data_IF_290830109679
#
_entry.id   IF_290830109679
#
_cell.length_a   1.000
_cell.length_b   1.000
_cell.length_c   1.000
_cell.angle_alpha   90.00
_cell.angle_beta   90.00
_cell.angle_gamma   90.00
#
_symmetry.space_group_name_H-M   'P 1'
#
loop_
_entity.id
_entity.type
_entity.pdbx_description
1 polymer ?
#
# COMPACT_ATOMS: atom_id res chain seq x y z
N UNK A 1 37.87 12.62 -54.18
CA UNK A 1 37.64 13.24 -53.03
C UNK A 1 35.95 13.44 -52.76
N UNK A 2 35.61 12.85 -51.50
CA UNK A 2 34.25 12.86 -50.72
C UNK A 2 33.61 11.82 -50.69
N UNK A 3 33.34 10.86 -49.79
CA UNK A 3 32.55 10.01 -49.37
C UNK A 3 31.04 11.06 -49.07
N UNK A 4 30.13 10.13 -49.23
CA UNK A 4 29.11 10.21 -48.36
C UNK A 4 28.26 9.15 -47.85
N UNK A 5 28.64 8.72 -46.64
CA UNK A 5 28.19 7.40 -45.73
C UNK A 5 26.71 8.58 -45.24
N UNK A 6 25.48 8.19 -46.03
CA UNK A 6 24.45 8.42 -45.05
C UNK A 6 24.15 7.53 -43.84
N UNK A 7 23.96 8.11 -42.44
CA UNK A 7 23.96 7.24 -41.42
C UNK A 7 22.22 7.86 -41.26
N UNK A 8 21.26 6.70 -41.47
CA UNK A 8 20.19 6.96 -40.63
C UNK A 8 19.54 6.81 -39.76
N UNK A 9 19.61 7.03 -38.93
CA UNK A 9 19.78 7.91 -36.97
C UNK A 9 18.14 7.26 -37.18
N UNK A 10 17.81 5.95 -37.04
CA UNK A 10 16.36 5.58 -36.28
C UNK A 10 16.21 5.89 -34.66
N UNK A 11 15.14 6.78 -34.65
CA UNK A 11 14.98 7.41 -33.32
C UNK A 11 13.87 6.65 -32.84
N UNK A 12 13.76 4.87 -32.46
CA UNK A 12 12.89 4.63 -31.45
C UNK A 12 12.22 5.30 -30.33
N UNK A 13 11.03 5.95 -30.49
CA UNK A 13 10.55 6.48 -29.82
C UNK A 13 9.78 5.32 -29.05
N UNK A 14 10.59 4.89 -27.84
CA UNK A 14 9.94 3.93 -26.57
C UNK A 14 8.67 4.61 -26.37
N UNK A 15 7.51 4.77 -26.37
CA UNK A 15 6.45 4.93 -25.63
C UNK A 15 6.80 4.05 -24.02
N UNK A 16 7.33 4.75 -23.28
CA UNK A 16 7.23 4.08 -22.09
C UNK A 16 5.87 3.55 -21.31
N UNK A 17 5.34 3.18 -22.03
CA UNK A 17 4.22 2.03 -21.10
C UNK A 17 4.20 2.15 -19.62
N UNK A 18 3.85 3.30 -18.85
CA UNK A 18 3.90 3.42 -17.24
C UNK A 18 3.44 2.39 -17.08
N UNK A 19 3.62 0.68 -16.68
CA UNK A 19 2.60 0.03 -15.92
C UNK A 19 2.59 0.81 -14.53
N UNK A 20 1.79 0.90 -14.48
CA UNK A 20 1.31 0.97 -12.50
C UNK A 20 1.18 -0.04 -12.00
N UNK A 21 1.60 0.02 -10.95
CA UNK A 21 1.22 -1.37 -9.87
C UNK A 21 0.25 -1.07 -9.61
N UNK A 22 -0.71 -2.30 -9.62
CA UNK A 22 -1.97 -2.47 -8.53
C UNK A 22 -2.25 -3.59 -7.54
N UNK A 23 -2.75 -3.44 -6.40
CA UNK A 23 -2.67 -3.31 -5.15
C UNK A 23 -4.17 -4.34 -4.95
N UNK A 24 -3.91 -5.18 -3.89
CA UNK A 24 -5.73 -5.77 -3.13
C UNK A 24 -5.07 -5.32 -1.74
N UNK A 25 -5.77 -4.70 -0.77
CA UNK A 25 -5.81 -5.25 0.64
C UNK A 25 -6.34 -5.73 0.75
N UNK A 26 -5.62 -6.62 1.76
CA UNK A 26 -5.32 -7.88 2.84
C UNK A 26 -5.62 -7.55 4.09
N UNK A 27 -6.63 -7.82 5.10
CA UNK A 27 -6.55 -7.95 6.46
C UNK A 27 -6.02 -9.28 7.17
N UNK A 28 -4.59 -9.23 7.36
CA UNK A 28 -4.04 -10.53 7.89
C UNK A 28 -4.69 -10.64 9.45
N UNK A 29 -5.21 -10.15 9.73
CA UNK A 29 -6.30 -10.41 11.48
C UNK A 29 -7.65 -11.26 10.96
N UNK A 30 -8.27 -11.64 9.33
CA UNK A 30 -9.37 -12.12 8.85
C UNK A 30 -8.35 -13.85 8.56
N UNK A 31 -7.26 -14.21 8.71
CA UNK A 31 -6.66 -14.96 8.18
C UNK A 31 -6.01 -16.40 9.11
N UNK A 32 -7.10 -16.22 10.55
CA UNK A 32 -6.52 -17.43 11.70
C UNK A 32 -6.82 -18.27 11.10
N UNK A 33 -7.88 -19.06 10.01
CA UNK A 33 -8.55 -20.48 9.51
C UNK A 33 -7.72 -20.50 8.44
N UNK A 34 -6.67 -19.53 8.34
CA UNK A 34 -6.31 -20.15 6.57
C UNK A 34 -5.40 -21.34 6.66
N UNK A 35 -5.35 -22.05 5.47
CA UNK A 35 -4.86 -22.83 5.15
C UNK A 35 -3.82 -22.92 3.77
N UNK A 36 -2.77 -23.17 3.52
CA UNK A 36 -1.63 -23.00 2.62
C UNK A 36 -2.75 -23.16 1.53
N UNK A 37 -3.76 -24.01 0.88
CA UNK A 37 -4.59 -23.85 -0.22
C UNK A 37 -5.57 -22.65 0.03
N UNK A 38 -5.83 -21.84 0.85
CA UNK A 38 -6.48 -20.40 1.19
C UNK A 38 -5.58 -19.61 0.14
N UNK A 39 -4.68 -19.54 1.17
CA UNK A 39 -3.24 -18.61 0.87
C UNK A 39 -2.77 -18.37 -0.69
N UNK A 40 -2.63 -19.86 -1.68
CA UNK A 40 -2.44 -20.44 -2.77
C UNK A 40 -3.85 -19.91 -3.61
N UNK A 41 -4.79 -20.36 -3.52
CA UNK A 41 -5.76 -20.11 -4.29
C UNK A 41 -6.07 -18.44 -4.62
N UNK A 42 -6.18 -17.81 -3.26
CA UNK A 42 -6.62 -16.27 -3.53
C UNK A 42 -5.40 -15.47 -4.29
N UNK A 43 -4.34 -15.60 -4.16
CA UNK A 43 -3.00 -15.27 -4.62
C UNK A 43 -2.90 -15.69 -6.25
N UNK A 44 -3.36 -16.79 -6.79
CA UNK A 44 -3.58 -17.21 -8.11
C UNK A 44 -4.70 -16.39 -8.15
N UNK A 45 -5.96 -16.08 -8.00
CA UNK A 45 -6.99 -15.11 -8.40
C UNK A 45 -6.59 -13.76 -9.07
N UNK A 46 -5.60 -13.11 -7.56
CA UNK A 46 -5.33 -11.87 -7.74
C UNK A 46 -4.58 -11.70 -8.87
N UNK A 47 -3.53 -12.57 -9.09
CA UNK A 47 -2.68 -12.71 -10.41
C UNK A 47 -3.91 -12.51 -11.75
N UNK A 48 -4.93 -13.60 -11.80
CA UNK A 48 -5.31 -13.93 -12.82
C UNK A 48 -6.03 -12.35 -13.15
N UNK A 49 -6.54 -11.58 -11.83
CA UNK A 49 -6.89 -10.37 -12.09
C UNK A 49 -6.08 -8.78 -12.17
N UNK A 50 -4.54 -9.59 -12.51
CA UNK A 50 -3.25 -8.50 -12.94
C UNK A 50 -3.41 -7.97 -11.79
N UNK A 51 -3.44 -8.47 -10.33
CA UNK A 51 -2.71 -7.53 -8.97
C UNK A 51 -1.81 -8.29 -9.01
N UNK A 52 -0.84 -6.75 -8.87
CA UNK A 52 0.93 -7.38 -8.77
C UNK A 52 1.03 -7.38 -7.53
N UNK A 53 0.15 -6.99 -5.96
CA UNK A 53 0.63 -7.03 -4.71
C UNK A 53 -0.27 -7.17 -3.65
N UNK A 54 -0.29 -7.66 -2.72
CA UNK A 54 -1.05 -7.79 -1.21
C UNK A 54 -0.36 -6.78 -0.94
N UNK A 55 -1.22 -5.76 -0.20
CA UNK A 55 -0.78 -4.90 1.06
C UNK A 55 -1.40 -5.65 2.64
N UNK A 56 -0.90 -6.07 3.08
CA UNK A 56 -0.78 -6.90 4.08
C UNK A 56 -1.53 -6.12 5.72
N UNK A 57 -2.77 -5.75 5.91
CA UNK A 57 -3.21 -4.83 6.74
C UNK A 57 -3.08 -5.73 7.83
N UNK A 58 -2.32 -5.40 8.96
CA UNK A 58 -2.11 -5.97 10.10
C UNK A 58 -1.91 -5.22 11.11
N UNK A 59 -3.02 -5.24 12.04
CA UNK A 59 -3.33 -4.72 13.40
C UNK A 59 -2.28 -4.88 14.29
N UNK A 60 -1.45 -4.12 15.33
CA UNK A 60 -0.34 -4.92 16.22
C UNK A 60 -1.17 -5.80 17.35
N UNK A 61 0.03 -6.31 17.73
CA UNK A 61 -0.12 -7.43 18.70
C UNK A 61 -1.25 -8.39 18.33
N UNK A 62 -1.75 -8.37 17.18
CA UNK A 62 -2.84 -9.89 17.05
C UNK A 62 -2.23 -11.07 16.89
N UNK A 63 -2.81 -12.10 17.62
CA UNK A 63 -1.83 -13.06 17.98
C UNK A 63 -1.74 -14.19 16.33
N UNK A 64 -2.76 -14.08 15.47
CA UNK A 64 -2.60 -14.84 14.33
C UNK A 64 -1.91 -13.97 13.66
N UNK A 65 -0.55 -13.09 13.50
CA UNK A 65 0.10 -11.74 12.57
C UNK A 65 1.09 -12.88 12.63
N UNK A 66 1.89 -13.38 13.07
CA UNK A 66 3.36 -13.97 13.13
C UNK A 66 2.91 -15.65 12.29
N UNK A 67 2.19 -16.32 12.40
CA UNK A 67 1.81 -17.36 11.92
C UNK A 67 1.43 -16.85 10.51
N UNK A 68 0.16 -16.11 10.34
CA UNK A 68 -0.18 -15.83 9.04
C UNK A 68 0.83 -15.06 8.18
N UNK A 69 1.54 -14.10 8.54
CA UNK A 69 2.83 -13.10 7.64
C UNK A 69 4.13 -14.67 7.13
N UNK A 70 4.59 -15.59 8.14
CA UNK A 70 5.18 -16.34 7.47
C UNK A 70 4.23 -17.30 6.54
N UNK A 71 3.23 -17.43 6.99
CA UNK A 71 2.59 -18.80 5.54
C UNK A 71 2.36 -17.75 4.39
N UNK A 72 1.95 -16.20 4.60
CA UNK A 72 1.63 -15.28 3.50
C UNK A 72 2.74 -15.31 2.23
N UNK A 73 3.69 -14.88 3.40
CA UNK A 73 5.54 -14.92 2.51
C UNK A 73 6.03 -16.45 1.49
N UNK A 74 5.51 -17.31 2.33
CA UNK A 74 5.85 -18.64 1.90
C UNK A 74 4.94 -18.82 0.73
N UNK A 75 3.65 -18.86 0.81
CA UNK A 75 2.76 -19.17 -0.41
C UNK A 75 2.76 -17.81 -1.69
N UNK A 76 3.20 -16.62 -0.83
CA UNK A 76 3.33 -15.84 -2.40
C UNK A 76 4.99 -15.90 -3.32
N UNK A 77 5.78 -16.44 -2.06
CA UNK A 77 7.01 -16.65 -2.91
C UNK A 77 6.65 -18.09 -3.91
N UNK A 78 5.81 -18.83 -3.64
CA UNK A 78 5.54 -20.10 -4.45
C UNK A 78 4.74 -19.64 -5.54
N UNK A 79 3.70 -18.93 -5.34
CA UNK A 79 3.35 -18.71 -6.82
C UNK A 79 4.07 -16.97 -7.57
N UNK A 80 4.85 -16.51 -6.89
CA UNK A 80 5.14 -15.11 -7.69
C UNK A 80 4.03 -14.45 -7.49
N UNK A 81 3.58 -14.03 -6.61
CA UNK A 81 2.80 -12.80 -6.27
C UNK A 81 3.55 -12.13 -4.91
N UNK A 82 3.94 -10.43 -5.58
CA UNK A 82 4.51 -9.77 -4.29
C UNK A 82 3.79 -9.38 -3.01
N UNK A 83 4.28 -9.00 -2.01
CA UNK A 83 3.58 -8.46 -0.66
C UNK A 83 4.35 -7.07 0.09
N UNK A 84 3.41 -6.34 0.00
CA UNK A 84 4.01 -5.66 1.25
C UNK A 84 3.34 -5.03 2.86
N UNK A 85 3.69 -4.78 3.34
CA UNK A 85 3.29 -3.98 4.93
C UNK A 85 2.23 -2.62 4.82
N UNK A 86 1.04 -2.97 4.97
CA UNK A 86 0.30 -1.73 5.42
C UNK A 86 -0.08 -2.16 7.04
N UNK A 87 1.11 -1.30 7.73
CA UNK A 87 0.42 -0.84 8.96
C UNK A 87 -0.46 -0.49 9.85
N UNK A 88 -1.95 -1.35 9.96
CA UNK A 88 -2.99 -0.47 11.05
C UNK A 88 -2.51 0.18 12.19
N UNK A 89 -3.08 1.17 11.95
CA UNK A 89 -2.12 2.48 13.13
C UNK A 89 -3.88 2.69 13.97
N UNK A 90 -4.72 2.13 13.10
CA UNK A 90 -6.35 2.12 14.03
C UNK A 90 -7.05 1.47 14.42
N UNK A 91 -6.84 0.30 14.23
CA UNK A 91 -7.21 -1.52 14.12
C UNK A 91 -7.33 -1.15 15.80
N UNK A 92 -5.96 -0.90 16.62
CA UNK A 92 -5.47 -1.74 17.61
C UNK A 92 -5.03 -0.73 18.43
N UNK A 93 -4.60 0.18 17.83
CA UNK A 93 -3.67 1.33 18.15
C UNK A 93 -2.31 1.11 17.51
N UNK A 94 -1.66 2.06 17.75
CA UNK A 94 -0.38 2.80 17.23
C UNK A 94 0.89 1.56 16.99
N UNK A 95 1.47 1.07 16.06
CA UNK A 95 2.48 0.01 16.13
C UNK A 95 3.70 0.67 16.11
N UNK A 96 4.15 0.17 17.67
CA UNK A 96 5.82 0.88 18.13
C UNK A 96 6.80 0.81 17.00
N UNK A 97 7.49 2.10 17.14
CA UNK A 97 7.98 2.64 16.04
C UNK A 97 9.29 1.39 15.49
N UNK A 98 9.74 0.88 16.58
CA UNK A 98 10.90 0.05 17.00
C UNK A 98 10.43 -1.36 16.17
N UNK A 99 9.34 -2.00 15.79
CA UNK A 99 8.64 -2.91 15.80
C UNK A 99 8.38 -3.09 14.55
N UNK A 100 8.23 -1.62 14.23
CA UNK A 100 8.41 -1.36 12.51
C UNK A 100 9.36 -1.50 11.28
N UNK A 101 10.39 -0.73 12.08
CA UNK A 101 11.56 -1.18 11.65
C UNK A 101 12.18 -2.49 11.79
N UNK A 102 11.89 -3.34 12.61
CA UNK A 102 12.15 -4.81 13.02
C UNK A 102 11.22 -5.58 11.57
N UNK A 103 10.06 -5.31 11.59
CA UNK A 103 9.59 -6.02 10.38
C UNK A 103 9.62 -5.40 8.89
N UNK A 104 9.83 -4.11 8.66
CA UNK A 104 10.87 -4.15 7.83
C UNK A 104 11.70 -4.65 7.19
N UNK A 105 12.71 -4.31 8.04
CA UNK A 105 14.30 -5.44 8.11
C UNK A 105 14.09 -6.84 7.85
N UNK A 106 13.12 -7.71 8.79
CA UNK A 106 12.80 -9.12 8.62
C UNK A 106 12.47 -9.53 7.15
N UNK A 107 11.60 -8.93 6.23
CA UNK A 107 11.32 -9.16 5.38
C UNK A 107 11.35 -8.66 3.98
N UNK A 108 11.48 -7.30 3.90
CA UNK A 108 11.85 -5.99 2.94
C UNK A 108 12.79 -6.70 2.17
N UNK A 109 13.92 -7.39 2.42
CA UNK A 109 14.83 -8.15 1.47
C UNK A 109 14.85 -9.39 0.84
N UNK A 110 13.25 -9.61 1.19
CA UNK A 110 12.78 -10.85 0.70
C UNK A 110 12.68 -10.45 -1.27
N UNK A 111 12.87 -11.47 -1.95
CA UNK A 111 12.42 -11.36 -3.43
C UNK A 111 10.88 -11.16 -3.52
N UNK A 112 9.99 -12.08 -2.57
CA UNK A 112 8.55 -11.57 -2.60
C UNK A 112 8.10 -10.45 -2.04
N UNK A 113 8.73 -9.70 -1.15
CA UNK A 113 8.34 -7.88 -0.92
C UNK A 113 8.11 -6.80 -1.97
N UNK A 114 7.08 -6.54 -2.41
CA UNK A 114 7.24 -5.51 -3.32
C UNK A 114 8.29 -3.80 -2.71
N UNK A 115 8.81 -3.59 -4.12
CA UNK A 115 9.55 -2.81 -3.98
C UNK A 115 9.04 -1.71 -4.95
N UNK A 116 9.15 -0.12 -4.61
CA UNK A 116 9.35 0.60 -5.42
C UNK A 116 10.35 1.73 -5.82
N UNK A 117 11.00 1.42 -6.87
CA UNK A 117 12.54 2.04 -7.86
C UNK A 117 13.62 1.42 -6.53
N UNK A 118 13.19 0.24 -6.29
CA UNK A 118 14.47 -0.54 -5.61
C UNK A 118 14.29 -0.29 -4.07
N UNK A 119 13.43 0.67 -3.61
CA UNK A 119 13.19 0.41 -2.15
C UNK A 119 12.13 0.03 -1.68
N UNK A 120 12.36 -0.72 -0.71
CA UNK A 120 10.69 -1.41 0.28
C UNK A 120 9.70 -0.66 0.66
N UNK A 121 8.56 -0.85 -0.12
CA UNK A 121 7.62 -0.05 -0.24
C UNK A 121 6.65 -0.68 1.10
N UNK A 122 6.25 0.56 1.84
CA UNK A 122 5.21 0.59 3.27
C UNK A 122 4.22 1.38 2.75
N UNK A 123 3.36 1.04 3.99
CA UNK A 123 2.05 1.70 3.64
C UNK A 123 1.68 1.77 5.13
N UNK A 124 0.99 2.64 5.98
CA UNK A 124 -0.45 2.50 6.77
C UNK A 124 -1.46 2.48 6.44
N UNK A 125 -2.58 2.04 7.51
CA UNK A 125 -3.91 2.47 7.28
C UNK A 125 -4.07 4.00 8.63
N UNK A 126 -4.03 4.75 8.27
CA UNK A 126 -4.15 5.94 9.46
C UNK A 126 -2.65 6.15 9.98
N UNK A 127 -2.85 6.44 11.48
CA UNK A 127 -1.65 6.95 12.01
C UNK A 127 -0.97 7.95 11.87
N UNK A 128 -1.62 8.92 11.74
CA UNK A 128 -1.29 10.81 11.49
C UNK A 128 -0.46 10.81 12.66
N UNK A 129 -0.95 10.74 13.70
CA UNK A 129 -0.40 11.48 15.00
C UNK A 129 0.97 10.52 15.08
N UNK A 130 1.19 9.29 14.42
CA UNK A 130 2.92 8.59 14.61
C UNK A 130 3.73 9.43 13.40
N UNK A 131 3.24 10.32 12.78
CA UNK A 131 4.13 10.56 11.38
C UNK A 131 5.36 11.07 11.86
N UNK A 132 5.81 11.74 12.86
CA UNK A 132 6.94 12.01 13.47
C UNK A 132 8.37 10.59 13.47
N UNK A 133 7.32 9.51 13.72
CA UNK A 133 8.27 8.46 13.63
C UNK A 133 8.68 7.79 12.88
N UNK A 134 7.79 7.77 11.52
CA UNK A 134 8.64 7.85 10.05
C UNK A 134 10.01 8.23 9.86
N UNK A 135 10.31 9.73 10.37
CA UNK A 135 11.45 9.81 10.27
C UNK A 135 12.58 8.83 10.50
N UNK A 136 12.35 8.60 11.30
CA UNK A 136 13.19 7.16 12.07
C UNK A 136 13.46 6.21 10.93
N UNK A 137 12.26 5.89 11.11
CA UNK A 137 11.77 4.51 10.45
C UNK A 137 12.50 4.18 9.01
N UNK A 138 11.94 5.43 7.94
CA UNK A 138 12.39 5.71 6.95
C UNK A 138 14.19 5.57 6.69
N UNK A 139 14.75 6.18 7.73
CA UNK A 139 16.33 7.37 8.27
C UNK A 139 16.59 5.35 8.07
N UNK A 140 16.22 4.39 8.60
CA UNK A 140 16.82 3.15 9.06
C UNK A 140 16.95 2.27 8.08
N UNK A 141 15.03 1.91 7.34
CA UNK A 141 14.99 1.24 6.75
C UNK A 141 15.14 1.39 5.18
N UNK A 142 15.20 2.43 4.79
CA UNK A 142 15.23 2.94 3.31
C UNK A 142 14.41 2.94 2.34
N UNK A 143 12.78 2.74 3.12
CA UNK A 143 11.77 2.61 2.55
C UNK A 143 11.50 3.64 1.48
N UNK A 144 10.47 3.56 1.02
CA UNK A 144 9.53 4.08 -0.07
C UNK A 144 8.18 4.01 0.75
N UNK A 145 7.87 5.23 1.90
CA UNK A 145 6.42 5.51 2.65
C UNK A 145 5.22 6.16 2.08
N UNK A 146 4.36 5.56 1.24
CA UNK A 146 3.40 5.99 0.99
C UNK A 146 1.60 5.50 1.87
N UNK A 147 1.66 6.49 3.22
CA UNK A 147 0.68 6.12 4.06
C UNK A 147 -0.89 6.38 3.61
N UNK A 148 -2.02 6.13 3.88
CA UNK A 148 -3.37 6.16 4.37
C UNK A 148 -3.60 7.44 5.29
N UNK A 149 -3.32 8.44 5.87
CA UNK A 149 -3.75 9.70 6.16
C UNK A 149 -5.19 10.78 5.92
N UNK A 150 -6.11 10.06 5.52
CA UNK A 150 -7.51 10.42 4.93
C UNK A 150 -7.93 11.43 6.02
N UNK A 151 -7.57 10.49 7.72
CA UNK A 151 -8.55 11.78 8.44
C UNK A 151 -8.09 13.19 8.71
N UNK A 152 -6.33 13.33 8.30
CA UNK A 152 -5.80 14.85 7.89
C UNK A 152 -6.67 15.06 6.85
N UNK A 153 -7.25 14.62 5.60
CA UNK A 153 -6.97 15.15 4.57
C UNK A 153 -5.80 15.38 3.64
N UNK A 154 -5.41 15.26 2.35
CA UNK A 154 -4.44 15.49 1.36
C UNK A 154 -3.87 16.62 1.91
N UNK A 155 -4.18 17.53 1.94
CA UNK A 155 -2.94 18.94 2.14
C UNK A 155 -2.34 18.79 3.57
N UNK A 156 -2.96 18.45 4.72
CA UNK A 156 -2.64 17.98 6.12
C UNK A 156 -1.37 17.00 6.30
N UNK A 157 -1.84 15.75 5.69
CA UNK A 157 -1.11 14.77 5.30
C UNK A 157 -0.06 14.94 4.99
N UNK A 158 0.36 15.55 3.82
CA UNK A 158 1.62 16.07 3.08
C UNK A 158 2.72 16.37 3.78
N UNK A 159 1.90 17.31 4.86
CA UNK A 159 3.23 18.25 5.74
C UNK A 159 3.38 17.60 7.04
N UNK A 160 2.75 16.69 7.32
CA UNK A 160 2.64 15.50 8.90
C UNK A 160 4.02 14.66 8.36
N UNK A 161 4.57 15.23 10.16
CA UNK A 161 5.99 14.23 9.92
C UNK A 161 7.35 15.21 9.33
N UNK A 162 6.99 16.07 9.08
CA UNK A 162 7.82 16.93 8.61
C UNK A 162 7.70 17.03 6.72
N UNK A 163 6.67 16.43 6.19
CA UNK A 163 6.35 15.83 4.80
C UNK A 163 7.22 14.34 4.63
N UNK A 164 7.26 13.78 5.66
CA UNK A 164 8.05 13.05 6.22
C UNK A 164 7.80 11.98 4.28
N UNK A 165 6.39 11.57 4.22
CA UNK A 165 5.54 10.78 3.15
C UNK A 165 6.35 10.87 1.62
N UNK A 166 6.60 9.77 0.98
CA UNK A 166 7.10 9.63 -0.07
C UNK A 166 5.56 9.83 -1.40
N UNK A 167 4.66 9.81 -1.08
CA UNK A 167 3.33 9.97 -1.69
C UNK A 167 2.36 9.60 -1.07
N UNK A 168 1.02 9.66 -1.20
CA UNK A 168 -0.26 9.42 -0.20
C UNK A 168 -1.29 8.46 -1.07
N UNK A 169 -2.28 7.82 -0.45
CA UNK A 169 -3.63 6.68 -1.18
C UNK A 169 -4.22 7.66 -0.42
N UNK A 170 -5.70 7.17 -0.50
CA UNK A 170 -6.82 7.62 0.32
C UNK A 170 -7.77 6.73 0.78
N UNK A 171 -8.33 6.53 1.52
CA UNK A 171 -9.39 5.55 1.74
C UNK A 171 -10.69 5.62 1.56
N UNK A 172 -11.24 6.33 0.64
CA UNK A 172 -11.93 7.09 -0.02
C UNK A 172 -12.76 6.10 -1.26
N UNK A 173 -12.65 5.02 -1.06
CA UNK A 173 -12.90 4.28 -2.13
C UNK A 173 -14.60 3.94 -2.60
N UNK A 174 -15.44 4.13 -1.94
CA UNK A 174 -16.98 3.93 -1.91
C UNK A 174 -17.83 4.81 -1.60
N UNK A 175 -18.83 4.79 -1.94
CA UNK A 175 -19.96 5.90 -1.54
C UNK A 175 -20.12 6.28 0.08
N UNK A 176 -20.07 7.58 0.96
CA UNK A 176 -20.93 7.87 2.07
C UNK A 176 -22.08 8.13 2.08
N UNK A 177 -22.77 6.63 2.79
CA UNK A 177 -24.34 7.08 2.52
C UNK A 177 -24.66 6.63 1.46
N UNK A 178 -25.88 7.51 0.97
CA UNK A 178 -26.28 7.59 0.20
C UNK A 178 -25.70 8.62 -1.31
N UNK A 179 -24.76 9.18 -1.02
CA UNK A 179 -23.95 10.04 -1.63
C UNK A 179 -22.95 9.19 -2.61
N UNK A 180 -23.33 9.71 -4.09
CA UNK A 180 -22.67 9.34 -5.39
C UNK A 180 -21.01 9.60 -5.18
N UNK A 181 -19.92 9.07 -5.50
CA UNK A 181 -18.39 8.91 -5.36
C UNK A 181 -18.53 10.27 -6.73
N UNK A 182 -17.21 10.91 -6.15
CA UNK A 182 -16.82 12.13 -6.92
C UNK A 182 -15.58 12.15 -7.00
N UNK A 183 -15.02 12.59 -8.11
CA UNK A 183 -13.66 12.58 -8.78
C UNK A 183 -12.83 14.06 -7.59
N UNK A 184 -13.55 14.57 -7.09
CA UNK A 184 -13.32 15.80 -6.08
C UNK A 184 -11.67 15.17 -5.49
N UNK A 185 -12.09 14.31 -4.45
CA UNK A 185 -11.17 13.41 -3.78
C UNK A 185 -10.14 13.31 -4.33
N UNK A 186 -10.03 12.45 -5.38
CA UNK A 186 -8.71 12.09 -5.88
C UNK A 186 -8.23 13.67 -6.61
N UNK A 187 -8.60 14.65 -7.11
CA UNK A 187 -8.21 15.47 -7.54
C UNK A 187 -7.28 16.77 -6.53
N UNK A 188 -7.82 16.50 -5.53
CA UNK A 188 -7.64 16.80 -4.13
C UNK A 188 -6.15 16.51 -3.81
N UNK A 189 -6.43 14.84 -3.85
CA UNK A 189 -5.27 14.89 -3.96
C UNK A 189 -3.86 14.47 -4.52
N UNK A 190 -4.43 15.09 -6.13
CA UNK A 190 -3.03 15.13 -6.95
C UNK A 190 -2.69 16.53 -7.06
N UNK A 191 -3.34 17.59 -7.16
CA UNK A 191 -3.23 19.04 -6.48
C UNK A 191 -1.99 19.41 -5.12
N UNK A 192 -2.21 18.39 -4.18
CA UNK A 192 -1.63 18.91 -2.89
C UNK A 192 -0.49 17.88 -2.94
N UNK A 193 -0.14 16.49 -3.55
CA UNK A 193 0.96 15.78 -3.53
C UNK A 193 1.88 16.76 -4.41
N UNK A 194 1.66 17.45 -4.97
CA UNK A 194 2.49 18.56 -5.92
C UNK A 194 3.69 17.83 -6.54
N UNK A 195 3.37 16.55 -6.98
CA UNK A 195 4.40 15.61 -8.39
C UNK A 195 4.58 14.73 -7.45
N UNK A 196 4.55 14.59 -6.23
CA UNK A 196 4.89 13.28 -5.55
C UNK A 196 3.67 12.07 -6.38
N UNK A 197 3.86 10.77 -5.48
CA UNK A 197 3.04 9.58 -6.19
C UNK A 197 1.83 9.28 -5.21
N UNK A 198 1.08 9.48 -6.57
CA UNK A 198 -1.16 9.27 -5.58
C UNK A 198 -1.57 7.73 -6.17
N UNK A 199 -1.52 6.96 -4.87
CA UNK A 199 -2.13 5.64 -5.05
C UNK A 199 -3.32 5.57 -4.84
N UNK A 200 -4.07 5.65 -6.54
CA UNK A 200 -5.63 5.68 -5.94
C UNK A 200 -6.82 4.36 -5.84
N UNK A 201 -7.54 5.06 -4.79
CA UNK A 201 -8.46 4.05 -4.14
C UNK A 201 -9.65 3.13 -5.18
N UNK A 202 -9.73 2.32 -5.43
CA UNK A 202 -11.09 1.71 -6.29
C UNK A 202 -11.92 0.67 -5.54
N UNK A 203 -13.01 0.71 -5.40
CA UNK A 203 -13.75 -0.61 -4.81
C UNK A 203 -15.15 -0.85 -5.64
N UNK A 204 -14.99 -2.08 -6.27
CA UNK A 204 -16.29 -2.24 -6.85
C UNK A 204 -17.56 -2.33 -6.32
N UNK A 205 -17.16 -2.60 -4.93
CA UNK A 205 -18.58 -2.88 -3.68
C UNK A 205 -18.34 -2.91 -2.60
N UNK A 206 -19.24 -2.29 -1.54
CA UNK A 206 -18.31 -2.27 -0.04
C UNK A 206 -19.34 -2.59 0.62
N UNK A 207 -18.76 -3.98 1.30
CA UNK A 207 -19.68 -3.96 2.79
C UNK A 207 -19.16 -4.52 3.91
N UNK A 208 -19.37 -4.41 5.21
CA UNK A 208 -18.96 -4.45 6.24
C UNK A 208 -19.92 -4.79 7.33
N UNK A 209 -20.07 -5.96 7.62
CA UNK A 209 -20.61 -6.93 8.76
C UNK A 209 -20.08 -6.31 10.15
N UNK A 210 -19.94 -5.66 10.86
CA UNK A 210 -19.31 -5.29 12.75
C UNK A 210 -20.75 -5.66 13.17
N UNK A 211 -20.25 -6.05 14.70
CA UNK A 211 -21.18 -6.03 15.50
C UNK A 211 -21.93 -4.73 16.01
N UNK A 212 -23.11 -4.68 16.09
CA UNK A 212 -24.06 -3.27 15.92
C UNK A 212 -23.06 -1.84 17.12
N UNK A 213 -21.83 -1.37 17.00
CA UNK A 213 -21.50 -0.17 17.33
C UNK A 213 -20.72 0.75 16.07
N UNK A 214 -20.26 0.29 15.11
CA UNK A 214 -19.10 0.88 14.21
C UNK A 214 -19.33 1.00 12.52
N UNK A 215 -21.23 1.01 12.69
CA UNK A 215 -21.07 1.61 11.47
C UNK A 215 -20.32 2.46 10.76
N UNK A 216 -20.42 4.16 11.13
CA UNK A 216 -19.14 4.53 10.70
C UNK A 216 -18.17 4.52 10.93
N UNK A 217 -17.34 4.01 11.93
CA UNK A 217 -15.68 3.61 11.57
C UNK A 217 -14.89 3.28 10.40
N UNK A 218 -15.75 2.54 9.31
CA UNK A 218 -15.43 2.74 8.10
C UNK A 218 -15.24 3.73 7.13
N UNK A 219 -15.27 5.12 7.66
CA UNK A 219 -14.68 6.43 6.90
C UNK A 219 -14.18 7.42 8.25
N UNK A 220 -14.83 6.83 9.67
CA UNK A 220 -14.97 7.94 10.65
C UNK A 220 -13.92 7.29 11.26
N UNK A 221 -12.56 7.44 11.74
CA UNK A 221 -11.53 8.31 12.54
C UNK A 221 -10.81 8.70 11.83
#
# INVERSE_FOLDING_TARGET
MRLLFRFAVSAALIAQAQAKAVFAHLMVGNTENYTSSDWADDMLKAKKAHIDAFALNTAYGEAVNEGALVAAFSAASAVGLQLFFSFDYAGRGPWPQDTVIEYITKYASSGTYFHHNGKPFVSTFEGPDNANDWISIKAQTGCFFMPDWSSLGAKKAMTAGGGVADGLFSWAAWPWGYWDMWTYSDASYRDYLGGKPYMMPISPWFYQRSRQSNANNAKSN
#
